data_IF_227856744615
#
_entry.id   IF_227856744615
#
_cell.length_a   1.000
_cell.length_b   1.000
_cell.length_c   1.000
_cell.angle_alpha   90.00
_cell.angle_beta   90.00
_cell.angle_gamma   90.00
#
_symmetry.space_group_name_H-M   'P 1'
#
loop_
_entity.id
_entity.type
_entity.pdbx_description
1 polymer ?
#
# COMPACT_ATOMS: atom_id res chain seq x y z
N UNK A 1 -19.57 -7.70 -9.07
CA UNK A 1 -18.21 -7.40 -9.54
C UNK A 1 -17.52 -7.90 -8.73
N UNK A 2 -16.05 -8.47 -9.36
CA UNK A 2 -15.32 -8.83 -8.61
C UNK A 2 -14.18 -8.48 -8.36
N UNK A 3 -12.88 -8.06 -6.73
CA UNK A 3 -11.93 -7.54 -6.80
C UNK A 3 -10.90 -8.35 -6.85
N UNK A 4 -10.14 -8.29 -6.85
CA UNK A 4 -8.34 -8.73 -7.34
C UNK A 4 -7.84 -8.15 -5.90
N UNK A 5 -7.43 -8.41 -4.76
CA UNK A 5 -6.45 -7.65 -4.16
C UNK A 5 -5.52 -8.59 -4.43
N UNK A 6 -3.73 -7.71 -4.71
CA UNK A 6 -2.57 -8.12 -4.96
C UNK A 6 -1.93 -8.24 -4.04
N UNK A 7 -2.18 -8.86 -2.73
CA UNK A 7 -1.24 -9.31 -1.61
C UNK A 7 -2.70 -9.88 -0.71
N UNK A 8 -1.63 -10.66 0.00
CA UNK A 8 -2.69 -11.30 1.38
C UNK A 8 -2.25 -10.73 2.93
N UNK A 9 -1.75 -9.58 2.14
CA UNK A 9 -1.46 -9.15 3.90
C UNK A 9 -3.04 -8.70 4.33
N UNK A 10 -2.84 -9.21 5.75
CA UNK A 10 -4.45 -8.98 5.93
C UNK A 10 -4.68 -7.60 6.28
N UNK A 11 -3.57 -6.39 7.05
CA UNK A 11 -4.18 -5.04 6.89
C UNK A 11 -4.21 -4.33 5.52
N UNK A 12 -3.57 -4.57 4.63
CA UNK A 12 -4.03 -4.10 3.41
C UNK A 12 -5.70 -4.33 2.93
N UNK A 13 -5.62 -5.95 2.90
CA UNK A 13 -6.61 -6.72 2.46
C UNK A 13 -7.87 -6.25 3.48
N UNK A 14 -7.67 -5.59 5.00
CA UNK A 14 -9.06 -5.45 5.48
C UNK A 14 -9.12 -3.91 5.26
N UNK A 15 -8.05 -2.65 4.87
CA UNK A 15 -8.82 -1.66 4.29
C UNK A 15 -9.32 -1.79 2.70
N UNK A 16 -9.23 -2.32 1.93
CA UNK A 16 -9.64 -2.60 0.39
C UNK A 16 -11.58 -3.39 1.11
N UNK A 17 -11.70 -4.43 1.66
CA UNK A 17 -12.96 -4.89 2.20
C UNK A 17 -14.01 -3.53 2.82
N UNK A 18 -12.72 -2.96 3.76
CA UNK A 18 -14.15 -1.89 3.99
C UNK A 18 -14.41 -0.60 3.67
N UNK A 19 -13.69 -0.34 2.58
CA UNK A 19 -13.71 0.65 1.47
C UNK A 19 -15.05 0.06 0.67
N UNK A 20 -14.86 -0.98 0.17
CA UNK A 20 -15.83 -1.25 -0.76
C UNK A 20 -16.79 -2.15 -0.14
N UNK A 21 -17.11 -2.14 0.99
CA UNK A 21 -18.15 -3.41 1.33
C UNK A 21 -17.96 -4.49 0.67
N UNK A 22 -19.60 -5.12 1.31
CA UNK A 22 -19.73 -6.64 1.50
C UNK A 22 -20.37 -6.63 -0.14
N UNK A 23 -20.87 -6.24 -0.69
CA UNK A 23 -21.43 -6.35 -2.74
C UNK A 23 -20.36 -6.81 -3.30
N UNK A 24 -19.64 -6.74 -3.18
CA UNK A 24 -17.68 -7.22 -4.09
C UNK A 24 -17.74 -8.91 -3.14
N UNK A 25 -16.95 -9.31 -4.62
CA UNK A 25 -16.84 -10.47 -4.20
C UNK A 25 -15.29 -10.51 -4.12
N UNK A 26 -14.40 -10.89 -3.46
CA UNK A 26 -13.12 -10.86 -3.38
C UNK A 26 -12.08 -11.86 -3.33
N UNK A 27 -11.31 -11.50 -4.08
CA UNK A 27 -10.07 -12.93 -4.74
C UNK A 27 -8.09 -12.00 -3.70
N UNK A 28 -7.92 -12.70 -2.90
CA UNK A 28 -6.41 -12.17 -2.62
C UNK A 28 -5.45 -12.58 -3.29
N UNK A 29 -4.97 -12.32 -4.08
CA UNK A 29 -3.79 -12.82 -4.65
C UNK A 29 -2.57 -12.45 -4.38
N UNK A 30 -1.45 -13.69 -4.39
CA UNK A 30 0.11 -13.44 -4.06
C UNK A 30 0.53 -13.13 -5.36
N UNK A 31 0.58 -11.70 -5.68
CA UNK A 31 1.69 -11.80 -6.56
C UNK A 31 2.95 -10.58 -6.01
N UNK A 32 4.03 -10.82 -7.26
CA UNK A 32 5.20 -10.28 -6.50
C UNK A 32 5.17 -8.42 -6.93
N UNK A 33 5.96 -7.59 -6.67
CA UNK A 33 5.65 -6.52 -6.71
C UNK A 33 6.24 -5.96 -8.15
N UNK A 34 7.83 -6.65 -8.55
CA UNK A 34 8.18 -6.38 -9.40
C UNK A 34 9.26 -5.36 -9.22
N UNK A 35 9.82 -5.00 -7.87
CA UNK A 35 10.37 -3.90 -7.09
C UNK A 35 11.32 -4.60 -6.16
N UNK A 36 12.22 -3.73 -5.31
CA UNK A 36 12.73 -3.97 -4.86
C UNK A 36 11.66 -4.36 -2.96
N UNK A 37 12.40 -5.18 -1.98
CA UNK A 37 11.77 -5.76 -1.24
C UNK A 37 11.60 -4.56 -0.23
N UNK A 38 12.67 -3.53 -0.36
CA UNK A 38 11.68 -2.45 0.50
C UNK A 38 12.29 -1.30 -0.90
N UNK A 39 10.94 -1.07 -1.22
CA UNK A 39 11.08 0.60 -2.06
C UNK A 39 11.62 1.86 -1.33
N UNK A 40 12.72 2.47 -2.14
CA UNK A 40 13.59 3.29 -1.52
C UNK A 40 13.06 4.78 -1.84
N UNK A 41 12.30 5.38 -2.71
CA UNK A 41 11.39 6.22 -3.68
C UNK A 41 10.02 5.89 -3.57
N UNK A 42 9.22 7.75 -3.97
CA UNK A 42 7.49 7.19 -4.30
C UNK A 42 7.74 5.93 -5.75
N UNK A 43 8.19 6.83 -6.29
CA UNK A 43 8.21 5.52 -7.94
C UNK A 43 8.21 4.73 -7.95
N UNK A 44 9.50 4.03 -7.25
CA UNK A 44 9.38 2.37 -6.70
C UNK A 44 8.31 2.00 -6.16
N UNK A 45 7.87 2.59 -5.12
CA UNK A 45 6.89 2.31 -4.16
C UNK A 45 5.32 2.15 -5.31
N UNK A 46 4.97 3.54 -6.05
CA UNK A 46 3.82 3.51 -7.36
C UNK A 46 4.23 2.69 -8.42
N UNK A 47 5.33 2.41 -8.59
CA UNK A 47 5.41 0.74 -9.29
C UNK A 47 5.07 -0.13 -9.13
N UNK A 48 5.86 -1.02 -7.84
CA UNK A 48 5.24 -1.93 -6.96
C UNK A 48 3.88 -1.68 -6.95
N UNK A 49 3.33 -0.88 -6.45
CA UNK A 49 1.14 -0.93 -6.36
C UNK A 49 0.88 -1.36 -7.99
N UNK A 50 1.00 -0.51 -9.03
CA UNK A 50 0.63 -0.32 -9.86
C UNK A 50 1.06 -2.16 -10.44
N UNK A 51 2.17 -2.83 -10.78
CA UNK A 51 2.58 -4.07 -11.16
C UNK A 51 1.52 -4.92 -9.88
N UNK A 52 1.48 -4.98 -8.84
CA UNK A 52 0.34 -5.81 -7.89
C UNK A 52 -0.97 -5.67 -8.68
N UNK A 53 -1.41 -4.70 -8.96
CA UNK A 53 -2.81 -4.38 -9.37
C UNK A 53 -3.19 -4.69 -10.83
N UNK A 54 -2.50 -4.72 -11.90
CA UNK A 54 -2.37 -5.37 -12.74
C UNK A 54 -2.28 -6.89 -13.04
N UNK A 55 -1.13 -7.28 -12.27
CA UNK A 55 -1.29 -9.20 -11.81
C UNK A 55 -1.94 -9.44 -11.35
N UNK A 56 -2.83 -8.52 -10.24
CA UNK A 56 -4.00 -9.55 -9.91
C UNK A 56 -4.97 -9.67 -10.39
N UNK A 57 -5.65 -8.58 -11.04
CA UNK A 57 -6.54 -8.48 -12.01
C UNK A 57 -6.73 -9.71 -13.20
N UNK A 58 -5.02 -9.82 -13.86
CA UNK A 58 -4.92 -10.74 -14.25
C UNK A 58 -5.09 -12.01 -14.32
N UNK A 59 -4.16 -12.31 -12.89
CA UNK A 59 -4.42 -13.34 -12.45
C UNK A 59 -5.59 -14.33 -12.19
N UNK A 60 -6.86 -13.41 -11.14
CA UNK A 60 -7.50 -13.75 -10.89
C UNK A 60 -9.23 -13.97 -12.12
N UNK A 61 -8.40 -13.38 -12.92
CA UNK A 61 -9.73 -13.00 -13.96
C UNK A 61 -10.86 -11.78 -12.79
N UNK A 62 -10.29 -10.89 -12.62
CA UNK A 62 -11.26 -9.89 -11.56
C UNK A 62 -11.54 -9.22 -12.74
N UNK A 63 -12.73 -7.93 -12.48
CA UNK A 63 -13.26 -6.70 -12.93
C UNK A 63 -12.07 -5.65 -12.47
N UNK A 64 -11.76 -5.46 -11.21
CA UNK A 64 -10.66 -4.35 -10.28
C UNK A 64 -10.06 -5.80 -10.05
N UNK A 65 -9.12 -4.53 -10.19
CA UNK A 65 -7.17 -5.00 -9.68
C UNK A 65 -7.07 -4.16 -8.55
N UNK A 66 -6.16 -4.34 -7.43
CA UNK A 66 -6.07 -3.20 -6.67
C UNK A 66 -4.47 -3.37 -6.09
N UNK A 67 -3.45 -2.75 -6.08
CA UNK A 67 -2.15 -3.29 -5.59
C UNK A 67 -2.09 -1.94 -4.57
N UNK A 68 -1.30 -2.46 -3.33
CA UNK A 68 -1.04 -1.93 -2.66
C UNK A 68 0.64 -1.76 -1.77
N UNK A 69 1.86 -0.73 -2.13
CA UNK A 69 2.56 -0.68 -1.48
C UNK A 69 2.94 -0.05 -0.61
N UNK A 70 4.08 -0.10 0.77
CA UNK A 70 4.81 0.40 1.11
C UNK A 70 6.20 0.90 0.58
N UNK A 71 6.85 1.72 1.20
CA UNK A 71 8.13 2.01 1.04
C UNK A 71 8.93 3.35 1.89
N UNK A 72 9.92 4.40 1.33
CA UNK A 72 10.08 5.24 2.16
C UNK A 72 10.78 5.83 0.91
N UNK A 73 10.70 7.34 1.51
CA UNK A 73 11.02 8.68 0.45
C UNK A 73 12.08 8.76 1.40
N UNK A 74 13.55 9.68 0.33
CA UNK A 74 14.35 10.16 0.93
C UNK A 74 13.87 11.69 0.26
N UNK A 75 14.51 13.13 1.32
CA UNK A 75 14.37 14.02 1.56
C UNK A 75 15.07 14.84 1.78
N UNK A 76 15.54 16.27 1.59
CA UNK A 76 16.50 17.15 2.50
C UNK A 76 15.94 17.18 3.68
N UNK A 77 15.13 16.87 4.77
CA UNK A 77 14.62 16.80 6.09
C UNK A 77 14.25 15.25 6.66
N UNK A 78 15.09 14.13 5.79
CA UNK A 78 14.88 12.98 6.68
C UNK A 78 14.29 11.85 5.54
N UNK A 79 14.51 10.82 5.84
CA UNK A 79 14.06 9.62 5.46
C UNK A 79 12.20 9.33 5.64
N UNK A 80 11.43 9.45 5.32
CA UNK A 80 9.88 9.20 5.18
C UNK A 80 9.53 7.86 5.02
N UNK A 81 8.61 7.52 5.68
CA UNK A 81 7.34 6.90 5.17
C UNK A 81 6.34 6.59 4.52
N UNK A 82 6.66 6.02 3.17
CA UNK A 82 5.61 6.37 2.19
C UNK A 82 4.81 5.20 1.97
N UNK A 83 3.46 5.18 1.62
CA UNK A 83 2.31 4.10 1.09
C UNK A 83 1.56 4.95 -0.29
N UNK A 84 1.24 3.79 -1.29
CA UNK A 84 0.87 4.25 -2.24
C UNK A 84 0.09 3.05 -2.57
N UNK A 85 -1.26 3.78 -3.62
CA UNK A 85 -1.81 2.33 -4.15
C UNK A 85 -2.30 2.76 -5.16
N UNK A 86 -2.79 1.32 -6.33
CA UNK A 86 -3.07 1.47 -7.61
C UNK A 86 -4.11 0.65 -7.76
N UNK A 87 -5.24 1.28 -8.55
CA UNK A 87 -6.67 0.54 -8.87
C UNK A 87 -6.17 0.70 -10.64
N UNK A 88 -6.75 -0.61 -11.09
CA UNK A 88 -6.92 -0.89 -12.62
C UNK A 88 -8.49 -1.68 -12.71
N UNK A 89 -8.87 -1.28 -14.12
CA UNK A 89 -9.79 -2.42 -14.31
C UNK A 89 -9.61 -3.13 -15.05
N UNK A 90 -10.77 -4.86 -15.43
CA UNK A 90 -10.23 -4.97 -16.90
C UNK A 90 -10.21 -4.88 -18.27
N UNK A 91 -11.24 -3.41 -18.35
CA UNK A 91 -11.68 -2.64 -19.35
C UNK A 91 -10.13 -2.20 -19.83
N UNK A 92 -9.64 -1.05 -18.74
CA UNK A 92 -8.57 -0.28 -18.88
C UNK A 92 -7.74 -0.71 -17.78
N UNK A 93 -6.55 -0.88 -18.09
CA UNK A 93 -5.41 -1.52 -17.43
C UNK A 93 -4.28 -0.10 -17.06
N UNK A 94 -5.13 1.40 -17.14
CA UNK A 94 -4.27 2.87 -17.22
C UNK A 94 -5.03 2.42 -15.51
N UNK A 95 -3.63 2.92 -14.53
CA UNK A 95 -3.51 3.21 -13.21
C UNK A 95 -4.46 4.63 -13.05
N UNK A 96 -4.91 4.06 -12.07
CA UNK A 96 -5.67 4.78 -10.84
C UNK A 96 -4.63 4.76 -9.74
N UNK A 97 -3.87 5.96 -9.66
CA UNK A 97 -3.12 6.38 -8.20
C UNK A 97 -3.48 7.01 -7.31
N UNK A 98 -3.28 6.65 -5.44
CA UNK A 98 -3.54 7.38 -4.66
C UNK A 98 -2.12 7.45 -3.57
N UNK A 99 -1.73 8.40 -3.30
CA UNK A 99 -0.63 7.99 -2.30
C UNK A 99 -1.30 8.42 -0.62
N UNK A 100 -1.16 7.84 0.56
CA UNK A 100 -1.31 8.13 1.78
C UNK A 100 -0.27 8.88 2.35
N UNK A 101 -0.86 8.94 3.90
CA UNK A 101 0.23 9.05 5.28
C UNK A 101 1.41 9.11 4.75
N UNK A 102 2.19 10.59 5.23
CA UNK A 102 3.78 10.13 5.44
C UNK A 102 4.11 10.44 6.88
N UNK A 103 5.65 10.54 7.16
CA UNK A 103 5.93 10.31 8.64
C UNK A 103 7.40 10.70 8.37
N UNK A 104 7.90 11.23 9.36
CA UNK A 104 9.31 11.43 9.15
C UNK A 104 9.76 10.25 9.98
N UNK A 105 10.82 9.18 9.44
CA UNK A 105 11.39 8.03 10.43
C UNK A 105 12.38 8.83 11.33
N UNK A 106 12.50 8.00 12.63
CA UNK A 106 13.69 8.34 13.50
C UNK A 106 15.00 7.75 12.80
N UNK A 107 16.28 8.77 12.63
CA UNK A 107 17.24 8.87 12.34
C UNK A 107 18.20 7.04 12.79
N UNK A 108 17.58 6.46 13.74
CA UNK A 108 18.37 5.50 14.67
C UNK A 108 17.50 4.77 13.74
N UNK A 109 16.04 4.86 13.01
CA UNK A 109 15.33 3.27 12.11
C UNK A 109 16.26 3.65 10.86
N UNK A 110 16.16 5.51 10.08
CA UNK A 110 16.73 5.42 8.75
C UNK A 110 17.69 5.35 8.65
N UNK A 111 18.89 5.24 9.73
CA UNK A 111 19.98 4.76 9.58
C UNK A 111 20.22 3.18 9.08
N UNK A 112 19.39 2.29 9.60
CA UNK A 112 19.22 0.94 9.21
C UNK A 112 18.89 0.74 8.01
N UNK A 113 17.78 1.43 7.68
CA UNK A 113 17.65 1.18 6.11
C UNK A 113 18.90 1.83 4.90
N UNK A 114 19.34 2.79 5.32
CA UNK A 114 20.42 3.82 3.94
C UNK A 114 21.57 2.42 4.52
N UNK A 115 22.42 2.35 5.92
CA UNK A 115 23.32 1.24 5.93
C UNK A 115 23.49 -0.24 5.39
N UNK A 116 22.51 -0.92 6.99
CA UNK A 116 22.55 -1.88 6.99
C UNK A 116 22.01 -2.58 5.65
N UNK A 117 20.32 -1.68 4.78
CA UNK A 117 20.33 -2.17 3.88
C UNK A 117 18.86 -3.53 4.67
N UNK A 118 18.27 -2.75 5.67
CA UNK A 118 17.38 -3.99 6.45
C UNK A 118 16.13 -3.25 5.59
N UNK A 119 15.17 -4.17 5.51
CA UNK A 119 14.01 -3.86 5.54
C UNK A 119 12.86 -2.76 6.46
N UNK A 120 11.80 -2.20 6.56
CA UNK A 120 11.35 -1.52 7.55
C UNK A 120 11.15 -1.84 8.54
N UNK A 121 10.03 -3.41 8.37
CA UNK A 121 9.79 -4.34 9.50
C UNK A 121 10.81 -4.67 10.11
N UNK A 122 12.01 -5.29 9.86
CA UNK A 122 13.45 -5.78 10.86
C UNK A 122 13.70 -4.66 11.28
N UNK A 123 14.26 -3.10 10.91
CA UNK A 123 14.56 -2.14 11.28
C UNK A 123 13.63 -1.58 12.82
N UNK A 124 12.09 -1.68 12.23
CA UNK A 124 11.56 -1.61 13.34
C UNK A 124 11.34 -2.82 14.40
N UNK A 125 11.53 -4.04 14.37
CA UNK A 125 12.13 -5.11 15.28
C UNK A 125 13.01 -4.87 16.22
N UNK A 126 13.82 -4.09 15.83
CA UNK A 126 15.28 -4.16 16.43
C UNK A 126 15.47 -2.73 17.40
N UNK A 127 14.29 -1.47 16.46
CA UNK A 127 14.31 -0.78 17.17
C UNK A 127 13.35 -1.03 18.46
N UNK A 128 12.53 -1.63 18.34
CA UNK A 128 11.07 -1.59 19.28
C UNK A 128 11.56 -2.79 20.40
N UNK A 129 12.54 -4.14 19.79
CA UNK A 129 12.63 -5.20 20.61
C UNK A 129 11.35 -5.87 20.71
N UNK A 130 10.24 -5.97 19.33
CA UNK A 130 8.87 -6.72 18.96
C UNK A 130 9.37 -7.11 18.33
N UNK A 131 8.08 -8.47 17.65
CA UNK A 131 8.43 -8.96 16.87
C UNK A 131 6.89 -8.68 15.98
N UNK A 132 7.03 -9.32 14.89
CA UNK A 132 5.57 -9.07 14.02
C UNK A 132 5.30 -7.65 13.63
N UNK A 133 5.86 -6.42 13.98
CA UNK A 133 5.21 -5.22 13.87
C UNK A 133 4.21 -4.92 12.50
N UNK A 134 4.86 -5.26 11.30
CA UNK A 134 4.03 -5.24 10.16
C UNK A 134 3.03 -5.70 10.30
N UNK A 135 2.61 -6.83 11.17
CA UNK A 135 1.16 -7.59 11.03
C UNK A 135 0.19 -6.79 11.92
N UNK A 136 0.52 -5.99 12.97
CA UNK A 136 0.19 -5.02 14.11
C UNK A 136 0.05 -3.54 13.71
N UNK A 137 0.48 -2.73 14.33
CA UNK A 137 0.16 -1.20 14.42
C UNK A 137 1.17 -0.48 13.06
N UNK A 138 2.34 -1.68 13.01
CA UNK A 138 3.66 -1.05 12.12
C UNK A 138 4.12 0.28 12.53
N UNK A 139 5.07 0.34 11.83
CA UNK A 139 6.25 1.75 11.94
C UNK A 139 5.24 2.90 12.17
N UNK A 140 3.59 3.32 11.21
CA UNK A 140 3.23 4.30 11.62
C UNK A 140 2.49 4.59 12.85
N UNK A 141 2.12 3.04 13.59
CA UNK A 141 1.25 3.06 14.91
C UNK A 141 2.09 3.68 15.88
N UNK A 142 3.65 3.07 15.56
CA UNK A 142 4.54 3.50 16.86
C UNK A 142 4.65 4.60 17.28
N UNK A 143 5.15 5.10 15.63
CA UNK A 143 5.69 6.63 15.52
C UNK A 143 4.43 7.78 16.33
N UNK A 144 2.79 7.70 15.90
CA UNK A 144 1.98 7.99 16.42
C UNK A 144 1.43 7.79 17.81
N UNK A 145 2.10 7.24 17.97
CA UNK A 145 1.55 6.59 19.34
C UNK A 145 0.09 6.06 19.43
N UNK A 146 -0.38 5.08 17.95
CA UNK A 146 -1.52 4.65 18.03
C UNK A 146 -2.70 5.54 17.49
N UNK A 147 -2.07 6.65 17.31
CA UNK A 147 -3.55 7.86 16.76
C UNK A 147 -3.62 7.18 15.11
N UNK A 148 -2.61 6.16 14.62
CA UNK A 148 -2.83 6.15 12.89
C UNK A 148 -2.14 4.90 13.14
N UNK A 149 -3.27 3.50 12.72
CA UNK A 149 -2.45 2.46 12.24
C UNK A 149 -2.37 1.84 10.90
N UNK A 150 -1.28 1.17 10.23
CA UNK A 150 -0.92 0.35 9.44
C UNK A 150 -2.24 0.55 8.40
N UNK A 151 -3.23 -0.17 9.30
CA UNK A 151 -5.06 -0.67 7.93
C UNK A 151 -5.61 0.80 8.15
N UNK A 152 -5.32 1.54 8.69
CA UNK A 152 -6.12 3.31 8.55
C UNK A 152 -5.56 4.04 7.53
N UNK A 153 -3.95 3.99 7.59
CA UNK A 153 -2.96 4.32 6.79
C UNK A 153 -3.16 4.00 5.30
N UNK A 154 -3.87 2.54 4.76
CA UNK A 154 -4.15 2.09 3.84
C UNK A 154 -5.19 2.29 3.52
N UNK A 155 -6.47 2.44 4.08
CA UNK A 155 -7.61 2.49 4.01
C UNK A 155 -7.70 3.94 3.46
N UNK A 156 -7.18 5.54 3.58
CA UNK A 156 -7.22 6.14 2.93
C UNK A 156 -6.67 6.56 2.03
N UNK A 157 -5.67 5.51 1.32
CA UNK A 157 -5.14 5.27 0.12
C UNK A 157 -6.50 4.67 -0.92
N UNK A 158 -6.97 3.53 -0.48
CA UNK A 158 -8.12 3.02 -0.82
C UNK A 158 -9.38 3.80 -1.22
N UNK A 159 -9.74 4.84 0.05
CA UNK A 159 -10.92 5.78 -0.40
C UNK A 159 -10.08 6.34 -1.39
N UNK A 160 -9.07 7.45 -1.56
CA UNK A 160 -8.61 8.20 -2.70
C UNK A 160 -8.87 7.21 -4.07
N UNK A 161 -8.88 6.15 -4.08
CA UNK A 161 -8.78 4.86 -5.41
C UNK A 161 -10.14 4.99 -6.14
N UNK A 162 -11.41 4.39 -4.57
CA UNK A 162 -12.07 4.50 -4.93
C UNK A 162 -13.26 5.45 -5.68
N UNK A 163 -12.51 6.63 -5.03
CA UNK A 163 -13.26 7.91 -4.89
C UNK A 163 -13.32 8.35 -6.34
N UNK A 164 -11.67 8.59 -7.04
CA UNK A 164 -11.34 8.66 -8.45
C UNK A 164 -11.73 7.72 -9.39
N UNK A 165 -12.11 6.34 -9.44
CA UNK A 165 -12.99 5.42 -9.61
C UNK A 165 -14.61 5.84 -10.45
N UNK A 166 -15.41 6.14 -9.27
CA UNK A 166 -16.44 6.46 -9.01
C UNK A 166 -16.46 7.80 -10.00
N UNK A 167 -15.98 8.91 -10.02
CA UNK A 167 -15.70 10.38 -10.45
C UNK A 167 -15.36 9.88 -11.66
N UNK A 168 -14.45 9.21 -12.46
CA UNK A 168 -14.35 8.83 -14.06
C UNK A 168 -15.65 8.10 -14.19
N UNK A 169 -16.13 7.02 -13.77
CA UNK A 169 -17.54 6.11 -14.37
C UNK A 169 -18.34 7.25 -14.19
N UNK A 170 -18.62 8.44 -13.36
CA UNK A 170 -19.82 9.38 -13.77
C UNK A 170 -19.72 10.61 -14.91
N UNK A 171 -18.43 10.55 -14.99
CA UNK A 171 -18.16 10.95 -16.24
C UNK A 171 -18.25 10.78 -17.49
N UNK A 172 -18.13 8.92 -17.91
CA UNK A 172 -18.54 8.53 -19.15
C UNK A 172 -19.67 8.64 -19.17
N UNK A 173 -20.67 8.67 -18.41
CA UNK A 173 -22.52 8.79 -18.50
C UNK A 173 -23.17 9.72 -18.85
N UNK A 174 -22.05 11.11 -18.88
CA UNK A 174 -22.59 12.22 -19.30
C UNK A 174 -22.09 13.12 -21.02
#
# INVERSE_FOLDING_TARGET
MKIAIGTKNPTKVNAVKKVFGDTFTYVEVDVQSGVSPQPFSDEETIQGAINRARAAVKAAGADIGIGLEGGVQETPHGLFLCNWGSLVTSKDLEPILGGGARILLPEAVAGMLRRDKKELAEAMEVYTNQKNIRKKEGAIGIFTNGNLDRTAMFYQVVLMLKGQLDFRTNQAVQ
#
